data_IF_141539471272
#
_entry.id   IF_141539471272
#
_cell.length_a   1.000
_cell.length_b   1.000
_cell.length_c   1.000
_cell.angle_alpha   90.00
_cell.angle_beta   90.00
_cell.angle_gamma   90.00
#
_symmetry.space_group_name_H-M   'P 1'
#
loop_
_entity.id
_entity.type
_entity.pdbx_description
1 polymer ?
#
# COMPACT_ATOMS: atom_id res chain seq x y z
N UNK A 1 -12.69 9.33 -9.30
CA UNK A 1 -11.57 10.78 -9.93
C UNK A 1 -10.44 10.08 -10.63
N UNK A 2 -10.30 10.63 -11.85
CA UNK A 2 -9.16 10.91 -12.27
C UNK A 2 -8.27 11.83 -12.20
N UNK A 3 -7.33 11.72 -12.00
CA UNK A 3 -5.73 12.68 -11.29
C UNK A 3 -4.77 12.75 -12.58
N UNK A 4 -4.31 13.64 -13.42
CA UNK A 4 -3.87 13.42 -14.18
C UNK A 4 -2.49 14.05 -13.54
N UNK A 5 -1.17 13.62 -13.47
CA UNK A 5 0.17 13.74 -12.94
C UNK A 5 0.84 14.70 -14.21
N UNK A 6 0.45 14.91 -14.95
CA UNK A 6 1.29 15.58 -16.08
C UNK A 6 2.63 14.77 -16.69
N UNK A 7 3.44 15.18 -16.44
CA UNK A 7 5.15 14.13 -16.63
C UNK A 7 5.71 13.98 -15.08
N UNK A 8 4.57 13.81 -14.20
CA UNK A 8 5.01 13.77 -12.94
C UNK A 8 4.74 11.63 -12.76
N UNK A 9 6.20 10.89 -11.87
CA UNK A 9 5.52 9.90 -11.76
C UNK A 9 5.54 9.19 -10.52
N UNK A 10 4.14 10.23 -10.27
CA UNK A 10 3.78 9.54 -8.90
C UNK A 10 2.58 10.96 -8.60
N UNK A 11 2.10 10.69 -8.08
CA UNK A 11 1.08 11.45 -7.03
C UNK A 11 1.98 11.96 -6.34
N UNK A 12 1.31 13.20 -5.51
CA UNK A 12 1.72 14.20 -4.58
C UNK A 12 0.78 14.27 -3.17
N UNK A 13 0.59 14.80 -2.38
CA UNK A 13 -0.32 15.21 -1.47
C UNK A 13 -1.56 16.18 -1.73
N UNK A 14 -0.89 17.31 -2.83
CA UNK A 14 -1.67 17.93 -3.14
C UNK A 14 -2.87 18.57 -4.20
N UNK A 15 -2.52 16.83 -5.11
CA UNK A 15 -3.07 16.30 -6.03
C UNK A 15 -4.41 15.42 -5.44
N UNK A 16 -3.88 14.25 -4.15
CA UNK A 16 -4.88 13.76 -3.53
C UNK A 16 -5.85 15.00 -2.87
N UNK A 17 -5.36 16.01 -2.28
CA UNK A 17 -6.00 16.77 -1.71
C UNK A 17 -7.13 17.20 -2.27
N UNK A 18 -6.79 17.96 -3.38
CA UNK A 18 -7.89 18.51 -4.81
C UNK A 18 -8.88 17.76 -4.73
N UNK A 19 -8.45 16.04 -5.38
CA UNK A 19 -9.47 14.64 -6.09
C UNK A 19 -10.40 15.10 -4.47
N UNK A 20 -9.57 15.13 -3.20
CA UNK A 20 -10.81 14.22 -1.87
C UNK A 20 -11.75 15.90 -1.95
N UNK A 21 -11.83 16.88 -1.94
CA UNK A 21 -12.77 17.85 -2.24
C UNK A 21 -13.77 17.85 -3.52
N UNK A 22 -13.75 16.65 -4.45
CA UNK A 22 -14.52 16.45 -5.40
C UNK A 22 -15.46 15.41 -5.32
N UNK A 23 -15.77 14.33 -3.76
CA UNK A 23 -15.99 13.48 -3.32
C UNK A 23 -16.90 13.94 -1.98
N UNK A 24 -17.97 13.62 -1.87
CA UNK A 24 -18.85 13.27 -0.78
C UNK A 24 -18.43 12.41 0.23
N UNK A 25 -17.34 12.93 0.96
CA UNK A 25 -16.45 12.42 1.89
C UNK A 25 -17.08 11.14 2.95
N UNK A 26 -18.32 11.75 3.75
CA UNK A 26 -19.33 11.92 4.56
C UNK A 26 -19.86 10.36 4.00
N UNK A 27 -20.04 10.62 2.93
CA UNK A 27 -21.02 9.52 2.14
C UNK A 27 -20.03 7.82 2.01
N UNK A 28 -18.69 7.76 2.15
CA UNK A 28 -18.12 6.94 2.17
C UNK A 28 -17.26 5.97 3.06
N UNK A 29 -16.79 5.29 2.77
CA UNK A 29 -16.45 4.10 3.97
C UNK A 29 -15.39 3.72 3.75
N UNK A 30 -14.91 3.66 2.57
CA UNK A 30 -13.01 3.66 2.29
C UNK A 30 -12.73 4.40 0.94
N UNK A 31 -12.00 5.69 0.79
CA UNK A 31 -11.43 5.79 -0.47
C UNK A 31 -10.05 5.04 -0.97
N UNK A 32 -9.84 4.35 -2.06
CA UNK A 32 -8.75 4.13 -2.93
C UNK A 32 -8.61 5.01 -3.28
N UNK A 33 -6.50 5.28 -3.55
CA UNK A 33 -5.82 6.34 -4.22
C UNK A 33 -4.82 5.17 -4.48
N UNK A 34 -4.90 5.13 -5.95
CA UNK A 34 -4.33 4.17 -7.05
C UNK A 34 -3.25 5.43 -7.15
N UNK A 35 -1.98 4.99 -7.00
CA UNK A 35 -0.70 5.44 -7.45
C UNK A 35 -0.17 5.16 -8.92
N UNK A 36 0.77 5.92 -9.46
CA UNK A 36 1.08 5.63 -10.71
C UNK A 36 1.99 4.36 -10.99
N UNK A 37 1.51 3.62 -11.68
CA UNK A 37 2.07 1.71 -11.76
C UNK A 37 3.85 2.02 -11.88
N UNK A 38 4.63 2.17 -10.55
CA UNK A 38 6.21 2.16 -10.56
C UNK A 38 5.88 2.06 -9.36
N UNK A 39 7.74 1.47 -8.72
CA UNK A 39 8.04 0.70 -7.53
C UNK A 39 8.97 2.02 -6.67
N UNK A 40 9.36 3.11 -7.57
CA UNK A 40 10.10 4.17 -6.62
C UNK A 40 10.15 5.10 -6.53
N UNK A 41 9.25 6.27 -7.65
CA UNK A 41 8.55 7.46 -6.84
C UNK A 41 7.93 7.47 -5.74
N UNK A 42 6.73 6.79 -5.90
CA UNK A 42 5.54 6.80 -5.14
C UNK A 42 6.03 6.29 -3.71
N UNK A 43 6.83 5.26 -3.25
CA UNK A 43 7.70 4.67 -2.39
C UNK A 43 8.13 6.16 -1.22
N UNK A 44 8.56 7.29 -2.08
CA UNK A 44 8.72 8.57 -1.30
C UNK A 44 8.13 9.65 -1.14
N UNK A 45 6.98 9.61 -1.42
CA UNK A 45 5.63 10.90 -1.14
C UNK A 45 4.84 9.94 -0.01
N UNK A 46 4.64 10.91 0.91
CA UNK A 46 3.31 10.37 1.77
C UNK A 46 2.14 11.17 1.36
N UNK A 47 1.12 10.89 0.92
CA UNK A 47 -0.21 11.24 0.60
C UNK A 47 -0.75 11.37 1.66
N UNK A 48 -0.81 11.31 2.76
CA UNK A 48 -1.76 11.32 4.09
C UNK A 48 -2.87 10.21 4.14
N UNK A 49 -2.40 9.33 3.69
CA UNK A 49 -3.01 7.99 3.34
C UNK A 49 -2.95 7.20 4.71
N UNK A 50 -4.21 6.35 5.09
CA UNK A 50 -4.03 5.65 6.52
C UNK A 50 -3.41 4.32 6.16
N UNK A 51 -3.08 3.91 5.11
CA UNK A 51 -2.51 2.05 4.89
C UNK A 51 -1.79 2.52 3.44
N UNK A 52 -0.83 1.68 3.49
CA UNK A 52 -0.10 1.28 2.14
C UNK A 52 -0.14 -0.16 2.18
N UNK A 53 -0.77 0.15 0.25
CA UNK A 53 -0.82 -1.54 0.07
C UNK A 53 -0.28 -1.91 -1.16
N UNK A 54 0.80 -2.43 -1.09
CA UNK A 54 1.62 -2.88 -2.13
C UNK A 54 0.91 -4.26 -3.08
N UNK A 55 0.70 -4.08 -4.01
CA UNK A 55 0.23 -5.08 -4.90
C UNK A 55 1.82 -5.78 -5.93
N UNK A 56 1.77 -6.93 -5.62
CA UNK A 56 3.16 -7.76 -6.32
C UNK A 56 1.82 -9.10 -7.31
N UNK A 57 1.91 -8.44 -8.74
CA UNK A 57 1.69 -9.41 -9.62
C UNK A 57 2.73 -10.64 -9.79
N UNK A 58 2.09 -12.11 -9.68
CA UNK A 58 3.28 -13.32 -9.67
C UNK A 58 3.75 -13.62 -11.43
N UNK A 59 3.41 -12.23 -12.20
CA UNK A 59 4.15 -12.25 -13.73
C UNK A 59 5.07 -11.10 -13.62
N UNK A 60 5.03 -10.51 -12.02
CA UNK A 60 6.52 -9.32 -12.15
C UNK A 60 8.18 -10.06 -11.71
N UNK A 61 8.03 -11.48 -10.94
CA UNK A 61 8.95 -11.54 -10.66
C UNK A 61 9.32 -11.70 -8.08
N UNK A 62 8.90 -12.61 -7.65
CA UNK A 62 9.78 -12.51 -6.65
C UNK A 62 10.41 -11.53 -6.03
N UNK A 63 11.56 -11.33 -6.42
CA UNK A 63 12.29 -10.86 -5.77
C UNK A 63 12.27 -9.09 -5.96
N UNK A 64 11.25 -8.88 -6.51
CA UNK A 64 10.72 -7.09 -6.13
C UNK A 64 10.57 -7.12 -4.93
N UNK A 65 10.57 -7.30 -3.89
CA UNK A 65 10.71 -6.76 -2.33
C UNK A 65 12.46 -6.52 -2.11
N UNK A 66 12.88 -7.32 -2.66
CA UNK A 66 14.73 -6.89 -2.55
C UNK A 66 15.25 -5.70 -3.43
N UNK A 67 14.29 -5.86 -4.55
CA UNK A 67 14.68 -4.99 -5.33
C UNK A 67 14.44 -3.30 -5.15
N UNK A 68 13.00 -3.35 -4.53
CA UNK A 68 12.70 -2.25 -4.36
C UNK A 68 12.22 -2.09 -2.79
N UNK A 69 13.10 -1.60 -2.28
CA UNK A 69 13.12 -2.06 -0.56
C UNK A 69 12.05 -0.96 0.06
N UNK A 70 12.08 0.35 -0.24
CA UNK A 70 11.61 1.67 0.68
C UNK A 70 10.03 1.16 0.02
N UNK A 71 9.47 0.75 -0.73
CA UNK A 71 8.35 0.57 -1.65
C UNK A 71 7.87 -0.70 -0.13
N UNK A 72 8.59 -1.54 -0.56
CA UNK A 72 8.15 -2.60 0.43
C UNK A 72 8.24 -2.76 2.27
N UNK A 73 8.79 -1.81 2.75
CA UNK A 73 9.30 -1.78 3.73
C UNK A 73 7.92 -0.36 4.55
N UNK A 74 7.39 0.01 3.40
CA UNK A 74 6.67 1.25 3.94
C UNK A 74 5.29 0.37 3.72
N UNK A 75 4.84 -0.55 3.22
CA UNK A 75 3.48 -1.29 3.03
C UNK A 75 3.26 -1.73 4.42
N UNK A 76 1.84 -1.72 4.81
CA UNK A 76 1.24 -2.59 5.78
C UNK A 76 0.36 -3.75 5.29
N UNK A 77 0.43 -3.40 4.40
CA UNK A 77 -0.09 -5.21 3.53
C UNK A 77 0.62 -5.49 1.74
N UNK A 78 1.36 -6.35 1.56
CA UNK A 78 1.64 -6.61 0.35
C UNK A 78 0.61 -8.05 -0.31
N UNK A 79 -0.17 -7.71 -1.19
CA UNK A 79 -0.99 -8.18 -1.96
C UNK A 79 0.08 -8.95 -3.14
N UNK A 80 0.36 -10.19 -3.25
CA UNK A 80 0.20 -11.06 -4.17
C UNK A 80 -1.14 -11.30 -5.43
N UNK A 81 -1.12 -10.90 -6.65
CA UNK A 81 -1.94 -10.78 -7.66
C UNK A 81 -1.85 -11.69 -8.64
N UNK A 82 -3.49 -11.77 -9.30
CA UNK A 82 -2.71 -12.98 -10.27
C UNK A 82 -2.72 -14.47 -9.91
N UNK A 83 -2.83 -14.88 -8.94
CA UNK A 83 -2.48 -16.10 -8.48
C UNK A 83 -3.19 -17.91 -8.56
N UNK A 84 -4.13 -16.90 -9.77
CA UNK A 84 -4.65 -18.26 -10.55
C UNK A 84 -3.61 -18.08 -11.68
N UNK A 85 -2.36 -17.51 -11.71
CA UNK A 85 -1.64 -17.87 -13.11
C UNK A 85 -0.07 -18.74 -12.67
N UNK A 86 -0.08 -19.02 -11.20
CA UNK A 86 0.36 -20.02 -10.32
C UNK A 86 1.04 -21.71 -10.67
N UNK A 87 -0.30 -22.10 -11.52
CA UNK A 87 -0.59 -23.24 -11.92
C UNK A 87 0.33 -23.38 -13.41
N UNK A 88 1.05 -22.06 -13.84
CA UNK A 88 1.36 -21.76 -15.43
C UNK A 88 2.67 -21.18 -15.55
N UNK A 89 3.21 -20.83 -14.05
CA UNK A 89 4.16 -19.61 -14.27
C UNK A 89 5.53 -20.27 -12.87
N UNK A 90 6.19 -20.53 -13.74
CA UNK A 90 7.24 -22.30 -13.09
C UNK A 90 8.84 -20.82 -12.20
N UNK A 91 8.75 -19.47 -12.26
CA UNK A 91 9.86 -18.64 -11.86
C UNK A 91 9.34 -17.66 -11.07
N UNK A 92 8.21 -17.76 -9.96
CA UNK A 92 7.49 -17.51 -9.86
C UNK A 92 7.21 -18.29 -7.96
N UNK A 93 7.74 -18.01 -7.06
CA UNK A 93 7.27 -18.77 -5.75
C UNK A 93 7.05 -17.89 -4.75
N UNK A 94 5.22 -17.35 -4.72
CA UNK A 94 4.98 -17.13 -3.31
C UNK A 94 5.74 -17.16 -1.71
N UNK A 95 6.23 -17.88 -1.71
CA UNK A 95 7.29 -18.52 -0.24
C UNK A 95 8.56 -17.46 -0.38
N UNK A 96 9.21 -17.56 -1.58
CA UNK A 96 10.51 -16.41 -1.74
C UNK A 96 10.09 -14.91 -1.80
N UNK A 97 8.97 -14.36 -2.45
CA UNK A 97 8.45 -13.65 -2.28
C UNK A 97 8.11 -12.83 -1.02
N UNK A 98 7.83 -14.15 0.00
CA UNK A 98 7.25 -13.19 1.59
C UNK A 98 8.62 -13.21 2.26
N UNK A 99 9.63 -14.23 2.15
CA UNK A 99 10.86 -14.79 2.36
C UNK A 99 11.40 -12.86 2.15
N UNK A 100 11.70 -12.83 0.99
CA UNK A 100 12.34 -11.50 0.05
C UNK A 100 11.76 -9.90 1.57
N UNK A 101 10.29 -10.08 1.14
CA UNK A 101 9.58 -8.75 2.29
C UNK A 101 10.03 -9.08 3.52
N UNK A 102 10.16 -10.47 4.40
CA UNK A 102 10.80 -10.01 6.17
C UNK A 102 11.93 -10.21 5.95
N UNK A 103 13.03 -10.55 5.13
CA UNK A 103 14.10 -9.42 5.04
C UNK A 103 14.59 -8.23 4.82
N UNK A 104 13.57 -7.40 4.84
CA UNK A 104 13.20 -6.13 5.02
C UNK A 104 12.81 -5.48 6.13
N UNK A 105 12.69 -6.37 7.43
CA UNK A 105 12.24 -5.96 8.48
C UNK A 105 11.26 -5.61 8.92
N UNK A 106 10.17 -6.23 7.44
CA UNK A 106 8.91 -5.61 7.43
C UNK A 106 7.84 -7.06 8.11
N UNK A 107 6.61 -6.89 8.92
CA UNK A 107 6.03 -7.38 9.34
C UNK A 107 4.70 -7.35 8.46
N UNK A 108 4.21 -6.60 7.77
CA UNK A 108 3.25 -6.55 6.68
C UNK A 108 2.52 -7.95 6.10
N UNK A 109 1.27 -8.13 6.73
CA UNK A 109 0.76 -9.60 5.99
C UNK A 109 0.91 -9.63 4.73
N UNK A 110 1.31 -11.17 4.51
CA UNK A 110 0.83 -11.41 2.85
C UNK A 110 -0.20 -11.91 2.12
N UNK A 111 -0.89 -11.40 1.61
CA UNK A 111 -2.19 -12.51 0.73
C UNK A 111 -1.69 -12.31 -0.50
N UNK A 112 -2.48 -13.87 -0.95
CA UNK A 112 -2.84 -14.28 -2.39
C UNK A 112 -4.04 -13.96 -2.74
N UNK A 113 -4.49 -13.33 -3.86
CA UNK A 113 -5.31 -12.82 -4.00
C UNK A 113 -5.70 -13.32 -5.78
N UNK A 114 -6.72 -13.58 -6.18
CA UNK A 114 -6.71 -13.11 -8.21
C UNK A 114 -8.23 -13.00 -7.96
N UNK A 115 -8.52 -11.72 -8.28
CA UNK A 115 -9.89 -10.74 -8.86
C UNK A 115 -10.56 -11.65 -9.85
N UNK A 116 -9.90 -12.48 -10.74
CA UNK A 116 -10.35 -12.86 -12.01
C UNK A 116 -11.23 -14.54 -11.20
N UNK A 117 -10.60 -14.87 -10.85
CA UNK A 117 -11.61 -16.33 -10.16
C UNK A 117 -11.93 -15.88 -8.34
N UNK A 118 -11.72 -14.94 -8.32
CA UNK A 118 -12.28 -14.93 -6.78
C UNK A 118 -12.06 -15.21 -5.48
N UNK A 119 -10.54 -16.20 -5.81
CA UNK A 119 -9.51 -16.43 -4.94
C UNK A 119 -9.26 -15.15 -3.94
N UNK A 120 -9.46 -15.34 -2.45
CA UNK A 120 -8.78 -14.85 -1.18
C UNK A 120 -9.19 -13.18 -1.76
N UNK A 121 -10.57 -13.07 -2.28
CA UNK A 121 -11.48 -11.92 -1.97
C UNK A 121 -12.48 -11.54 -0.50
N UNK A 122 -12.34 -12.81 -0.01
CA UNK A 122 -13.38 -12.36 1.01
C UNK A 122 -12.58 -12.61 2.31
N UNK A 123 -11.24 -12.69 2.06
CA UNK A 123 -9.96 -12.62 3.17
C UNK A 123 -9.49 -11.31 2.96
N UNK A 124 -9.42 -10.24 1.68
CA UNK A 124 -8.97 -9.35 1.49
C UNK A 124 -10.29 -8.41 2.00
N UNK A 125 -11.23 -8.72 1.48
CA UNK A 125 -12.43 -7.82 2.30
C UNK A 125 -13.06 -7.93 3.83
N UNK A 126 -12.30 -8.73 4.25
CA UNK A 126 -12.50 -9.13 6.06
C UNK A 126 -11.26 -8.52 6.50
N UNK A 127 -10.01 -8.14 6.21
CA UNK A 127 -9.19 -7.64 6.05
C UNK A 127 -9.60 -5.60 6.09
N UNK A 128 -10.19 -5.25 5.20
CA UNK A 128 -10.45 -3.77 4.81
C UNK A 128 -11.45 -3.96 6.26
N UNK A 129 -12.28 -4.58 6.02
CA UNK A 129 -13.18 -4.02 7.45
C UNK A 129 -12.74 -3.64 8.40
N UNK A 130 -11.77 -4.76 9.29
CA UNK A 130 -10.73 -4.80 9.98
C UNK A 130 -10.32 -3.51 10.39
N UNK A 131 -9.49 -3.04 9.00
CA UNK A 131 -8.84 -1.98 9.54
C UNK A 131 -9.62 -0.59 9.30
N UNK A 132 -10.83 -0.55 8.52
CA UNK A 132 -11.78 0.18 8.89
C UNK A 132 -12.24 0.50 10.22
N UNK A 133 -12.77 -0.26 10.97
CA UNK A 133 -13.24 -0.30 12.46
C UNK A 133 -12.00 -0.07 13.58
N UNK A 134 -10.76 -0.46 13.17
CA UNK A 134 -9.53 -0.13 13.83
C UNK A 134 -9.18 1.59 13.45
N UNK A 135 -9.39 1.68 12.15
CA UNK A 135 -8.99 3.44 12.23
C UNK A 135 -10.26 3.96 12.89
N UNK A 136 -11.50 3.80 12.53
CA UNK A 136 -12.89 4.39 13.88
C UNK A 136 -12.20 4.56 15.20
N UNK A 137 -11.71 3.76 15.64
CA UNK A 137 -12.26 3.69 17.20
C UNK A 137 -10.66 4.24 17.19
N UNK A 138 -9.41 4.56 16.69
CA UNK A 138 -8.61 5.73 16.73
C UNK A 138 -8.62 6.82 16.72
N UNK A 139 -9.82 6.77 15.43
CA UNK A 139 -10.44 8.20 15.67
C UNK A 139 -11.08 8.77 16.47
N UNK A 140 -12.08 7.86 16.81
CA UNK A 140 -13.23 8.14 18.58
C UNK A 140 -11.74 8.49 19.33
N UNK A 141 -10.44 7.98 19.60
CA UNK A 141 -9.94 8.13 20.95
C UNK A 141 -8.96 9.68 20.19
N UNK A 142 -9.25 10.49 19.48
CA UNK A 142 -8.41 11.58 19.20
C UNK A 142 -7.27 11.05 18.26
N UNK A 143 -7.29 10.02 18.10
CA UNK A 143 -5.61 9.53 17.32
C UNK A 143 -5.75 9.82 15.65
N UNK A 144 -5.83 10.75 14.83
CA UNK A 144 -5.97 10.77 13.85
C UNK A 144 -5.23 10.99 12.77
N UNK A 145 -3.72 10.57 12.98
CA UNK A 145 -2.52 10.08 12.80
C UNK A 145 -2.14 9.12 12.45
N UNK A 146 -1.57 8.54 10.78
CA UNK A 146 -1.43 7.28 11.24
C UNK A 146 0.15 7.16 11.76
N UNK A 147 0.33 5.94 12.66
CA UNK A 147 1.41 5.55 13.98
C UNK A 147 2.75 5.52 12.85
N UNK A 148 3.56 5.94 13.39
CA UNK A 148 4.71 5.80 12.27
C UNK A 148 5.49 4.38 11.99
N UNK A 149 5.41 4.49 10.75
CA UNK A 149 5.52 2.82 10.39
C UNK A 149 6.82 1.85 11.17
N UNK A 150 7.76 2.50 11.59
CA UNK A 150 8.78 2.34 12.35
C UNK A 150 8.91 3.21 13.39
N UNK A 151 9.26 3.38 14.76
CA UNK A 151 9.17 4.45 15.81
C UNK A 151 10.80 4.32 15.54
N UNK A 152 11.78 3.56 15.41
CA UNK A 152 13.36 4.13 15.29
C UNK A 152 13.56 4.07 13.86
N UNK A 153 12.38 4.34 12.87
CA UNK A 153 12.94 4.52 11.51
C UNK A 153 13.23 5.91 11.28
N UNK A 154 14.10 6.46 10.26
CA UNK A 154 14.39 7.55 10.23
C UNK A 154 12.96 8.69 9.61
N UNK A 155 12.71 9.40 10.16
CA UNK A 155 11.49 10.23 9.61
C UNK A 155 12.04 11.36 8.83
N UNK A 156 12.00 10.70 7.33
CA UNK A 156 12.07 11.23 6.53
C UNK A 156 11.75 12.74 6.45
N UNK A 157 10.53 13.12 7.21
CA UNK A 157 10.18 14.54 6.82
C UNK A 157 10.43 15.37 8.04
N UNK A 158 11.25 14.86 9.19
CA UNK A 158 11.97 15.95 10.38
C UNK A 158 12.76 16.76 9.96
N UNK A 159 13.24 16.70 8.71
CA UNK A 159 14.68 17.57 8.78
C UNK A 159 14.08 19.30 7.85
N UNK A 160 13.56 18.95 7.61
CA UNK A 160 12.93 20.53 6.73
C UNK A 160 12.21 21.49 7.20
N UNK A 161 12.41 21.64 8.85
CA UNK A 161 11.35 22.93 9.73
C UNK A 161 12.30 22.73 10.88
N UNK A 162 13.39 23.14 10.52
CA UNK A 162 14.03 23.44 11.88
C UNK A 162 14.72 25.27 11.85
N UNK A 163 14.63 25.97 12.32
CA UNK A 163 14.76 27.24 11.92
C UNK A 163 15.97 28.18 11.88
#
# INVERSE_FOLDING_TARGET
IQISTGSACHLDAHMVHDALHQLSLQDLDIVFIENVGNLVCPASFDLGQHLNVTLLSVTEGDDKPSKYPVMFRASDLMLLTKTDLLAVIDDFDPQRAEDNLRQLASTAPVMQLSARKQIGMDTWMDWLQQQKSAQTERTRQGQTRKPAIQPDGPRMHAAMHAP
#
